data_IF_934945615031
#
_entry.id   IF_934945615031
#
_cell.length_a   1.000
_cell.length_b   1.000
_cell.length_c   1.000
_cell.angle_alpha   90.00
_cell.angle_beta   90.00
_cell.angle_gamma   90.00
#
_symmetry.space_group_name_H-M   'P 1'
#
loop_
_entity.id
_entity.type
_entity.pdbx_description
1 polymer ?
#
# COMPACT_ATOMS: atom_id res chain seq x y z
N UNK A 1 22.77 0.99 -14.46
CA UNK A 1 22.05 0.34 -14.87
C UNK A 1 20.34 0.55 -14.67
N UNK A 2 20.42 -0.11 -13.74
CA UNK A 2 18.99 0.36 -12.99
C UNK A 2 18.63 1.84 -13.18
N UNK A 3 19.26 3.34 -13.26
CA UNK A 3 18.54 4.02 -12.99
C UNK A 3 18.37 4.69 -14.45
N UNK A 4 18.65 3.64 -15.41
CA UNK A 4 17.56 3.47 -16.65
C UNK A 4 16.60 3.08 -17.04
N UNK A 5 16.18 1.86 -16.31
CA UNK A 5 15.34 0.70 -16.18
C UNK A 5 14.17 1.33 -15.28
N UNK A 6 13.85 1.72 -14.21
CA UNK A 6 12.79 2.28 -13.76
C UNK A 6 12.50 3.47 -14.28
N UNK A 7 11.04 3.71 -14.79
CA UNK A 7 10.86 4.53 -15.33
C UNK A 7 10.44 5.76 -14.14
N UNK A 8 10.20 7.14 -14.27
CA UNK A 8 9.88 7.71 -13.80
C UNK A 8 8.14 7.49 -12.85
N UNK A 9 8.18 7.34 -11.87
CA UNK A 9 6.63 7.42 -11.34
C UNK A 9 5.48 8.29 -11.06
N UNK A 10 4.92 7.46 -11.64
CA UNK A 10 3.41 8.25 -12.30
C UNK A 10 2.47 7.41 -11.60
N UNK A 11 1.32 8.49 -11.18
CA UNK A 11 -0.31 7.71 -10.23
C UNK A 11 -1.20 8.20 -11.42
N UNK A 12 -0.76 7.99 -12.73
CA UNK A 12 -1.50 7.57 -13.67
C UNK A 12 -2.03 6.42 -14.16
N UNK A 13 -3.40 6.31 -14.54
CA UNK A 13 -3.99 5.61 -15.13
C UNK A 13 -3.01 4.49 -15.98
N UNK A 14 -2.42 5.10 -17.11
CA UNK A 14 -1.46 3.93 -17.86
C UNK A 14 -0.37 3.73 -16.95
N UNK A 15 0.44 4.17 -16.09
CA UNK A 15 1.26 4.00 -15.65
C UNK A 15 1.26 2.56 -14.42
N UNK A 16 0.01 2.92 -13.78
CA UNK A 16 -0.29 2.01 -12.86
C UNK A 16 -0.98 0.52 -13.89
N UNK A 17 -1.80 0.93 -14.77
CA UNK A 17 -2.02 -0.56 -15.87
C UNK A 17 -0.86 -1.18 -16.32
N UNK A 18 -0.01 -0.45 -16.55
CA UNK A 18 1.10 -1.15 -17.31
C UNK A 18 2.42 -1.84 -16.04
N UNK A 19 1.86 -1.96 -15.08
CA UNK A 19 2.41 -2.58 -13.72
C UNK A 19 1.79 -3.49 -13.21
N UNK A 20 0.26 -3.34 -13.27
CA UNK A 20 -1.09 -4.59 -12.31
C UNK A 20 -1.77 -4.82 -13.37
N UNK A 21 -1.49 -4.86 -14.53
CA UNK A 21 -2.34 -5.16 -15.77
C UNK A 21 -3.60 -4.19 -16.67
N UNK A 22 -4.19 -4.09 -17.39
CA UNK A 22 -4.87 -3.40 -18.03
C UNK A 22 -6.23 -3.90 -16.99
N UNK A 23 -7.17 -2.96 -16.73
CA UNK A 23 -8.50 -3.12 -15.79
C UNK A 23 -8.07 -3.43 -14.06
N UNK A 24 -6.90 -3.31 -14.05
CA UNK A 24 -6.72 -4.46 -12.68
C UNK A 24 -7.35 -2.99 -11.39
N UNK A 25 -7.73 -1.66 -11.91
CA UNK A 25 -7.83 -0.33 -11.06
C UNK A 25 -8.95 -0.45 -10.40
N UNK A 26 -9.41 -0.47 -9.44
CA UNK A 26 -10.71 -0.30 -8.80
C UNK A 26 -11.33 0.96 -8.95
N UNK A 27 -12.45 1.23 -9.58
CA UNK A 27 -12.65 2.64 -10.11
C UNK A 27 -14.18 3.30 -9.72
N UNK A 28 -14.07 3.55 -8.50
CA UNK A 28 -15.87 3.43 -7.80
C UNK A 28 -16.37 4.91 -8.51
N UNK A 29 -17.69 4.93 -8.82
CA UNK A 29 -18.33 6.19 -9.39
C UNK A 29 -17.99 7.16 -7.46
N UNK A 30 -18.51 8.20 -7.38
CA UNK A 30 -18.39 8.93 -6.97
C UNK A 30 -18.99 9.20 -5.21
N UNK A 31 -20.45 8.63 -6.12
CA UNK A 31 -21.89 7.92 -5.18
C UNK A 31 -21.35 6.69 -4.31
N UNK A 32 -20.28 6.60 -4.81
CA UNK A 32 -20.23 4.54 -4.04
C UNK A 32 -19.08 4.85 -3.20
N UNK A 33 -18.33 6.24 -3.06
CA UNK A 33 -17.33 7.12 -1.94
C UNK A 33 -17.73 6.95 -0.64
N UNK A 34 -17.84 6.36 0.35
CA UNK A 34 -18.26 7.00 1.78
C UNK A 34 -18.20 8.36 1.96
N UNK A 35 -19.34 8.81 1.82
CA UNK A 35 -19.20 10.23 2.80
C UNK A 35 -18.14 10.84 3.86
N UNK A 36 -18.09 10.07 4.81
CA UNK A 36 -17.20 10.24 5.49
C UNK A 36 -15.43 10.33 5.20
N UNK A 37 -15.41 9.00 4.29
CA UNK A 37 -14.29 9.49 3.71
C UNK A 37 -14.00 11.10 2.56
N UNK A 38 -13.67 11.68 3.30
CA UNK A 38 -13.30 13.53 3.40
C UNK A 38 -12.46 13.72 2.45
N UNK A 39 -11.38 13.37 2.71
CA UNK A 39 -9.91 13.54 1.91
C UNK A 39 -9.75 13.76 0.27
N UNK A 40 -9.78 14.97 -0.30
CA UNK A 40 -10.52 15.40 -2.12
C UNK A 40 -9.13 14.80 -2.23
N UNK A 41 -7.93 14.59 -2.06
CA UNK A 41 -7.13 13.78 -2.39
C UNK A 41 -7.28 12.63 -2.80
N UNK A 42 -7.64 11.92 -1.87
CA UNK A 42 -8.14 10.22 -2.14
C UNK A 42 -9.35 9.95 -2.84
N UNK A 43 -10.20 10.86 -2.87
CA UNK A 43 -11.77 10.86 -3.45
C UNK A 43 -11.38 11.50 -5.20
N UNK A 44 -10.63 12.22 -5.41
CA UNK A 44 -10.17 13.01 -6.80
C UNK A 44 -9.63 11.28 -7.34
N UNK A 45 -8.38 10.93 -6.51
CA UNK A 45 -7.81 9.55 -7.07
C UNK A 45 -8.17 8.70 -7.54
N UNK A 46 -9.23 8.26 -6.36
CA UNK A 46 -9.78 7.00 -6.91
C UNK A 46 -11.01 6.92 -7.97
N UNK A 47 -11.79 8.25 -8.07
CA UNK A 47 -12.63 8.75 -9.38
C UNK A 47 -11.68 8.80 -10.50
N UNK A 48 -10.85 9.36 -10.47
CA UNK A 48 -9.74 9.36 -11.73
C UNK A 48 -9.09 8.74 -12.07
N UNK A 49 -8.20 8.37 -11.20
CA UNK A 49 -7.15 7.14 -11.90
C UNK A 49 -7.51 5.66 -11.36
N UNK A 50 -8.34 5.39 -9.72
CA UNK A 50 -8.27 4.58 -9.40
C UNK A 50 -7.31 3.63 -8.24
N UNK A 51 -7.91 2.73 -7.71
CA UNK A 51 -6.63 1.72 -6.67
C UNK A 51 -6.59 0.68 -7.21
N UNK A 52 -5.31 0.27 -7.29
CA UNK A 52 -4.77 -1.51 -7.83
C UNK A 52 -5.90 -2.58 -7.03
N UNK A 53 -6.83 -3.46 -7.23
CA UNK A 53 -7.46 -4.47 -7.14
C UNK A 53 -6.94 -5.46 -7.25
N UNK A 54 -5.83 -6.12 -6.61
CA UNK A 54 -4.66 -7.29 -6.99
C UNK A 54 -4.58 -7.75 -6.10
N UNK A 55 -3.74 -8.90 -6.63
CA UNK A 55 -2.59 -10.14 -5.31
C UNK A 55 -1.15 -9.55 -5.94
N UNK A 56 -0.50 -9.15 -4.85
CA UNK A 56 1.32 -9.31 -4.84
C UNK A 56 1.35 -10.34 -4.22
N UNK A 57 1.93 -11.48 -5.09
CA UNK A 57 1.94 -12.49 -3.74
C UNK A 57 3.45 -12.70 -3.36
N UNK A 58 4.70 -11.96 -3.94
CA UNK A 58 5.43 -11.62 -3.76
C UNK A 58 5.65 -11.26 -1.93
N UNK A 59 4.81 -10.38 -1.77
CA UNK A 59 4.54 -9.18 -0.49
C UNK A 59 3.47 -9.65 0.24
N UNK A 60 2.75 -10.95 -0.18
CA UNK A 60 1.55 -11.11 0.27
C UNK A 60 0.58 -10.09 0.31
N UNK A 61 0.60 -8.90 -0.59
CA UNK A 61 -0.09 -8.05 -0.55
C UNK A 61 -1.49 -8.53 -1.13
N UNK A 62 -2.64 -8.33 -0.52
CA UNK A 62 -3.99 -7.95 -1.52
C UNK A 62 -4.85 -7.17 -1.35
N UNK A 63 -5.39 -6.82 -2.25
CA UNK A 63 -7.06 -5.74 -2.48
C UNK A 63 -7.97 -6.37 -3.29
N UNK A 64 -8.20 -7.27 -3.68
CA UNK A 64 -9.07 -8.03 -4.41
C UNK A 64 -10.24 -7.61 -4.53
N UNK A 65 -10.13 -7.38 -2.86
CA UNK A 65 -11.78 -7.22 -2.43
C UNK A 65 -12.43 -5.75 -3.04
N UNK A 66 -11.48 -5.17 -3.43
CA UNK A 66 -11.86 -3.83 -4.11
C UNK A 66 -12.49 -4.05 -5.77
N UNK A 67 -13.76 -4.41 -6.17
CA UNK A 67 -14.07 -4.23 -7.60
C UNK A 67 -15.70 -3.53 -7.02
N UNK A 68 -16.33 -3.76 -8.32
CA UNK A 68 -17.23 -3.10 -9.04
C UNK A 68 -18.77 -3.42 -8.35
N UNK A 69 -18.67 -4.76 -7.74
CA UNK A 69 -19.82 -5.59 -7.09
C UNK A 69 -19.59 -5.91 -5.90
N UNK A 70 -18.42 -4.97 -5.11
CA UNK A 70 -17.65 -4.65 -3.90
C UNK A 70 -19.17 -4.24 -2.95
N UNK A 71 -19.38 -4.85 -1.42
CA UNK A 71 -19.62 -3.80 -0.72
C UNK A 71 -19.09 -2.17 -0.81
N UNK A 72 -19.89 -1.27 -0.21
CA UNK A 72 -19.19 0.14 -0.28
C UNK A 72 -18.07 -0.30 0.81
N UNK A 73 -17.30 0.45 1.12
CA UNK A 73 -15.72 0.64 2.34
C UNK A 73 -16.37 1.02 3.16
N UNK A 74 -16.60 -0.13 4.29
CA UNK A 74 -17.08 -0.04 5.65
C UNK A 74 -16.15 0.90 6.80
N UNK A 75 -16.95 1.80 7.20
CA UNK A 75 -16.09 2.78 7.73
C UNK A 75 -15.62 2.08 9.64
N UNK A 76 -14.44 2.18 9.77
CA UNK A 76 -14.21 2.04 11.25
C UNK A 76 -13.58 3.13 11.77
N UNK A 77 -13.86 3.12 13.24
CA UNK A 77 -13.77 4.26 14.41
C UNK A 77 -11.79 4.05 14.28
N UNK A 78 -11.15 5.27 13.75
CA UNK A 78 -9.98 5.11 13.70
C UNK A 78 -9.17 5.43 15.60
N UNK A 79 -9.91 6.01 16.14
CA UNK A 79 -9.74 6.36 17.35
C UNK A 79 -9.87 5.03 18.67
N UNK A 80 -10.78 4.45 18.15
CA UNK A 80 -10.75 3.02 19.03
C UNK A 80 -9.81 2.22 18.45
N UNK A 81 -9.53 1.84 17.03
CA UNK A 81 -8.36 1.23 15.81
C UNK A 81 -7.14 1.49 16.60
N UNK A 82 -6.60 2.34 16.95
CA UNK A 82 -5.57 3.06 17.51
C UNK A 82 -5.27 3.45 18.66
N UNK A 83 -6.12 2.97 19.68
CA UNK A 83 -6.20 3.34 21.11
C UNK A 83 -6.19 4.15 21.40
N UNK A 84 -6.87 5.55 20.93
CA UNK A 84 -7.11 6.71 21.16
C UNK A 84 -8.68 7.05 21.90
N UNK A 85 -9.31 6.08 21.97
CA UNK A 85 -10.45 5.59 22.37
C UNK A 85 -10.78 4.20 22.89
N UNK A 86 -11.79 4.20 24.32
CA UNK A 86 -11.88 2.83 25.17
C UNK A 86 -12.99 2.87 24.11
N UNK A 87 -13.10 0.99 24.35
CA UNK A 87 -14.20 0.18 23.31
C UNK A 87 -15.44 0.04 24.34
N UNK A 88 -15.45 0.90 25.19
CA UNK A 88 -16.68 1.33 26.12
C UNK A 88 -17.19 2.44 25.61
N UNK A 89 -16.67 3.44 25.35
CA UNK A 89 -17.08 4.51 25.02
C UNK A 89 -18.36 4.64 24.04
N UNK A 90 -19.22 4.59 24.36
CA UNK A 90 -20.57 4.37 23.60
C UNK A 90 -20.90 6.19 22.46
N UNK A 91 -20.00 7.26 22.63
CA UNK A 91 -19.93 8.25 21.82
C UNK A 91 -20.16 7.87 20.24
N UNK A 92 -20.48 8.86 19.24
CA UNK A 92 -20.05 8.58 17.67
C UNK A 92 -19.21 8.76 17.74
N UNK A 93 -17.83 8.13 16.61
CA UNK A 93 -16.46 8.02 15.92
C UNK A 93 -16.70 9.54 15.73
N UNK A 94 -15.62 10.25 16.26
CA UNK A 94 -15.25 11.51 15.43
C UNK A 94 -14.28 11.49 14.00
N UNK A 95 -13.65 9.78 13.96
CA UNK A 95 -12.33 9.88 13.50
C UNK A 95 -12.61 8.43 12.40
N UNK A 96 -12.64 8.58 11.14
CA UNK A 96 -13.26 7.36 10.85
C UNK A 96 -11.62 6.63 9.38
N UNK A 97 -11.92 5.33 9.42
CA UNK A 97 -10.82 4.94 8.46
C UNK A 97 -11.22 4.13 7.43
N UNK A 98 -10.22 3.55 6.28
CA UNK A 98 -11.14 2.60 5.82
C UNK A 98 -10.43 1.28 5.07
N UNK A 99 -10.60 0.29 4.65
CA UNK A 99 -9.62 -0.79 4.84
C UNK A 99 -9.75 -0.80 3.22
N UNK A 100 -8.28 -0.64 3.16
CA UNK A 100 -7.98 -0.98 1.08
C UNK A 100 -7.14 -1.64 0.91
N UNK A 101 -6.80 -3.04 1.97
CA UNK A 101 -5.67 -3.47 1.42
C UNK A 101 -5.26 -4.50 2.62
N UNK A 102 -4.48 -5.83 2.50
CA UNK A 102 -3.84 -6.32 3.83
C UNK A 102 -2.87 -7.04 3.14
N UNK A 103 -2.10 -7.42 3.85
CA UNK A 103 -0.48 -8.26 3.89
C UNK A 103 -0.28 -9.03 5.04
N UNK A 104 -0.64 -10.25 4.63
CA UNK A 104 -1.31 -11.30 5.55
C UNK A 104 -2.37 -11.36 6.58
N UNK A 105 -2.27 -11.10 7.65
CA UNK A 105 -3.18 -10.57 8.95
C UNK A 105 -3.34 -9.23 9.12
N UNK A 106 -2.33 -8.31 8.48
CA UNK A 106 -2.45 -6.86 8.75
C UNK A 106 -2.85 -5.99 7.80
N UNK A 107 -3.83 -4.96 7.84
CA UNK A 107 -4.67 -4.26 7.58
C UNK A 107 -4.34 -2.90 6.87
N UNK A 108 -4.10 -2.64 5.84
CA UNK A 108 -4.10 -1.36 5.44
C UNK A 108 -4.91 -0.14 5.42
N UNK A 109 -5.02 0.27 6.19
CA UNK A 109 -6.18 1.52 6.89
C UNK A 109 -5.89 2.95 6.15
N UNK A 110 -7.06 3.56 5.05
CA UNK A 110 -7.15 5.05 5.06
C UNK A 110 -7.70 5.81 6.13
N UNK A 111 -7.01 6.90 6.40
CA UNK A 111 -7.85 8.16 6.80
C UNK A 111 -8.55 8.81 6.07
N UNK A 112 -10.15 8.93 6.93
CA UNK A 112 -10.96 9.38 6.06
C UNK A 112 -10.43 11.09 5.67
N UNK A 113 -10.13 11.96 6.70
CA UNK A 113 -10.15 13.19 6.49
C UNK A 113 -8.51 13.53 6.19
N UNK A 114 -7.25 12.61 6.49
CA UNK A 114 -6.23 13.22 5.58
C UNK A 114 -6.08 12.14 4.81
N UNK A 115 -6.06 11.23 4.24
CA UNK A 115 -6.05 10.29 3.21
C UNK A 115 -4.10 9.38 3.59
N UNK A 116 -3.76 9.89 4.71
CA UNK A 116 -2.93 8.84 5.28
C UNK A 116 -3.24 7.86 5.36
N UNK A 117 -2.08 6.61 5.09
CA UNK A 117 -2.27 4.93 4.97
C UNK A 117 -1.27 4.40 5.92
N UNK A 118 -2.25 4.20 6.83
CA UNK A 118 -1.68 3.32 7.65
C UNK A 118 -1.78 1.31 8.46
N UNK A 119 -1.03 0.84 8.69
CA UNK A 119 -0.67 -0.38 8.93
C UNK A 119 -1.73 -0.78 10.52
N UNK A 120 -2.59 -1.85 10.71
CA UNK A 120 -2.87 -2.40 11.38
C UNK A 120 -3.09 -3.74 11.49
N UNK A 121 -2.51 -3.87 13.62
CA UNK A 121 -2.82 -5.59 13.52
C UNK A 121 -4.02 -5.87 14.10
N UNK A 122 -5.29 -6.55 13.55
CA UNK A 122 -6.09 -6.85 14.51
C UNK A 122 -5.69 -8.06 15.61
N UNK A 123 -4.81 -8.47 15.45
CA UNK A 123 -4.38 -9.67 16.80
C UNK A 123 -3.51 -9.02 18.01
N UNK A 124 -3.34 -7.53 18.13
CA UNK A 124 -3.61 -6.58 18.81
C UNK A 124 -4.59 -5.76 19.25
N UNK A 125 -5.89 -6.87 19.85
CA UNK A 125 -7.02 -6.59 20.47
C UNK A 125 -6.91 -5.78 21.65
N UNK A 126 -5.58 -5.08 22.03
CA UNK A 126 -5.63 -4.46 23.31
C UNK A 126 -4.92 -3.21 22.64
N UNK A 127 -5.83 -2.47 21.82
CA UNK A 127 -6.51 -1.79 21.05
C UNK A 127 -4.84 -0.78 20.72
N UNK A 128 -4.22 -0.63 21.93
CA UNK A 128 -2.91 0.63 21.86
C UNK A 128 -1.45 -0.49 20.58
N UNK A 129 -1.83 -1.64 20.66
CA UNK A 129 -1.31 -2.41 20.02
C UNK A 129 -1.14 -2.55 18.23
N UNK A 130 -2.46 -2.43 18.13
CA UNK A 130 -3.17 -2.82 16.79
C UNK A 130 -2.27 -1.76 15.68
N UNK A 131 -1.70 -0.42 16.32
CA UNK A 131 -1.51 0.29 15.07
C UNK A 131 0.02 0.16 15.51
N UNK A 132 0.48 -0.09 13.80
CA UNK A 132 1.44 -0.29 13.57
C UNK A 132 2.13 0.51 12.37
N UNK A 133 2.34 1.97 12.90
CA UNK A 133 2.22 3.08 11.87
C UNK A 133 2.09 3.32 10.94
N UNK A 134 2.45 4.41 10.36
CA UNK A 134 2.27 5.26 9.03
C UNK A 134 2.94 4.55 7.52
N UNK A 135 2.35 3.79 6.63
CA UNK A 135 3.28 3.56 5.31
C UNK A 135 3.04 4.32 4.13
N UNK A 136 2.60 5.18 4.10
CA UNK A 136 2.81 6.36 3.19
C UNK A 136 1.38 7.40 3.26
N UNK A 137 2.02 8.81 3.00
CA UNK A 137 1.20 9.77 3.53
C UNK A 137 -0.01 10.22 2.44
N UNK A 138 -0.01 8.86 1.51
CA UNK A 138 -1.92 9.24 0.87
C UNK A 138 -1.89 7.76 0.07
N UNK A 139 -2.81 7.76 -0.11
CA UNK A 139 -3.72 6.53 -0.59
C UNK A 139 -2.74 6.65 -2.44
N UNK A 140 -2.36 7.76 -2.87
CA UNK A 140 -1.89 7.76 -4.46
C UNK A 140 -0.71 7.27 -4.39
N UNK A 141 0.00 7.91 -3.39
CA UNK A 141 1.51 7.81 -2.95
C UNK A 141 1.86 6.12 -2.99
N UNK A 142 0.96 5.54 -1.76
CA UNK A 142 0.78 3.95 -1.32
C UNK A 142 0.66 3.12 -2.90
N UNK A 143 -0.46 3.85 -3.50
CA UNK A 143 -0.48 2.47 -4.98
C UNK A 143 0.87 3.09 -6.05
N UNK A 144 1.26 4.02 -6.43
CA UNK A 144 2.80 4.14 -6.81
C UNK A 144 4.15 3.51 -6.15
N UNK A 145 4.28 3.16 -4.86
CA UNK A 145 5.42 2.50 -3.91
C UNK A 145 4.84 1.25 -4.35
N UNK A 146 3.57 0.63 -4.42
CA UNK A 146 3.39 -1.08 -4.83
C UNK A 146 3.89 -1.23 -6.34
N UNK A 147 3.29 -0.11 -7.41
CA UNK A 147 3.67 0.09 -8.31
C UNK A 147 5.20 -0.09 -9.02
N UNK A 148 5.66 0.20 -8.22
CA UNK A 148 7.47 0.07 -8.09
C UNK A 148 7.80 -0.82 -7.51
N UNK A 149 7.06 -1.77 -6.40
CA UNK A 149 7.09 -2.82 -6.51
C UNK A 149 7.39 -4.08 -7.24
N UNK A 150 5.80 -3.87 -7.98
CA UNK A 150 5.35 -4.93 -8.81
C UNK A 150 6.51 -4.98 -10.07
N UNK A 151 6.85 -3.81 -10.59
CA UNK A 151 8.10 -3.44 -11.88
C UNK A 151 9.41 -4.28 -11.11
N UNK A 152 9.81 -3.99 -10.01
CA UNK A 152 10.59 -4.65 -9.74
C UNK A 152 11.29 -5.66 -9.78
N UNK A 153 10.03 -6.62 -8.98
CA UNK A 153 9.78 -8.19 -8.97
C UNK A 153 9.59 -8.06 -10.02
N UNK A 154 9.11 -8.39 -11.43
CA UNK A 154 9.66 -9.22 -12.39
C UNK A 154 10.78 -8.89 -12.94
N UNK A 155 11.27 -8.21 -12.59
CA UNK A 155 13.12 -7.91 -13.07
C UNK A 155 13.44 -8.73 -12.34
N UNK A 156 13.91 -8.83 -11.07
CA UNK A 156 14.12 -9.64 -10.44
C UNK A 156 14.58 -11.00 -10.80
N UNK A 157 13.31 -11.73 -10.79
CA UNK A 157 13.20 -12.77 -11.36
C UNK A 157 13.52 -12.90 -13.07
N UNK A 158 13.76 -12.03 -13.63
CA UNK A 158 14.59 -12.58 -15.00
C UNK A 158 15.93 -12.08 -14.85
N UNK A 159 16.18 -11.59 -13.87
CA UNK A 159 17.15 -11.43 -13.84
C UNK A 159 18.37 -12.24 -12.94
N UNK A 160 18.10 -12.77 -11.81
CA UNK A 160 18.13 -13.80 -11.06
C UNK A 160 18.33 -15.26 -11.48
N UNK A 161 16.94 -15.63 -13.06
CA UNK A 161 17.19 -16.99 -13.51
C UNK A 161 18.35 -16.60 -14.71
N UNK A 162 18.61 -15.76 -15.09
CA UNK A 162 20.30 -16.10 -15.95
C UNK A 162 21.47 -16.20 -14.99
N UNK A 163 21.65 -15.91 -13.84
CA UNK A 163 23.09 -16.30 -12.89
C UNK A 163 22.98 -17.71 -12.63
N UNK A 164 24.72 -17.99 -12.83
CA UNK A 164 24.73 -19.41 -12.23
C UNK A 164 25.33 -19.32 -10.81
N UNK A 165 26.26 -18.70 -10.19
CA UNK A 165 26.22 -18.47 -8.60
C UNK A 165 25.50 -18.05 -8.04
N UNK A 166 25.15 -18.44 -6.49
CA UNK A 166 24.50 -18.16 -5.73
C UNK A 166 24.58 -16.72 -4.67
N UNK A 167 25.88 -16.53 -4.90
CA UNK A 167 26.49 -15.25 -4.38
C UNK A 167 26.54 -13.99 -5.11
N UNK A 168 26.73 -13.96 -6.52
CA UNK A 168 26.47 -13.34 -7.25
C UNK A 168 25.12 -12.84 -7.24
N UNK A 169 24.13 -13.69 -7.23
CA UNK A 169 22.97 -13.31 -7.42
C UNK A 169 21.88 -12.58 -5.93
N UNK A 170 22.78 -13.35 -5.11
CA UNK A 170 22.65 -12.31 -3.96
C UNK A 170 22.50 -10.63 -3.86
N UNK A 171 24.42 -10.88 -4.45
CA UNK A 171 24.94 -9.27 -4.06
C UNK A 171 24.05 -8.37 -5.32
N UNK A 172 23.74 -8.92 -6.37
CA UNK A 172 23.18 -8.36 -7.39
C UNK A 172 21.11 -7.66 -6.57
N UNK A 173 20.96 -8.96 -5.77
CA UNK A 173 19.42 -8.64 -5.15
C UNK A 173 19.50 -7.21 -4.11
N UNK A 174 20.50 -7.61 -3.42
CA UNK A 174 21.03 -6.27 -2.43
C UNK A 174 21.15 -5.10 -3.18
N UNK A 175 21.90 -5.19 -4.01
CA UNK A 175 22.38 -3.52 -4.91
C UNK A 175 20.49 -3.36 -5.27
N UNK A 176 19.81 -3.74 -5.80
CA UNK A 176 18.33 -3.49 -7.02
C UNK A 176 17.74 -3.27 -5.45
N UNK A 177 17.56 -4.24 -4.48
CA UNK A 177 16.40 -3.54 -3.35
C UNK A 177 16.79 -2.07 -2.47
N UNK A 178 18.18 -2.33 -2.26
CA UNK A 178 18.82 -1.01 -1.89
C UNK A 178 18.32 0.32 -2.60
N UNK A 179 18.96 0.36 -3.57
CA UNK A 179 18.34 1.71 -4.42
C UNK A 179 16.90 1.69 -5.10
N UNK A 180 15.93 0.45 -5.05
CA UNK A 180 14.84 0.74 -4.83
C UNK A 180 14.15 1.79 -3.43
N UNK A 181 14.70 1.01 -2.07
CA UNK A 181 14.38 1.72 -1.20
C UNK A 181 14.84 3.68 -1.43
N UNK A 182 15.65 3.87 -1.63
CA UNK A 182 16.19 4.71 -1.60
C UNK A 182 15.32 6.07 -2.71
N UNK A 183 14.90 5.33 -3.87
CA UNK A 183 13.97 5.92 -4.68
C UNK A 183 12.39 5.91 -4.46
N UNK A 184 12.47 4.97 -3.49
CA UNK A 184 10.83 4.86 -2.82
C UNK A 184 10.81 6.00 -1.77
N UNK A 185 11.77 6.29 -0.99
CA UNK A 185 12.11 7.42 -0.08
C UNK A 185 12.08 8.54 -0.46
N UNK A 186 12.25 8.17 -1.59
CA UNK A 186 12.83 10.18 -2.57
C UNK A 186 11.24 10.38 -2.86
N UNK A 187 10.48 9.37 -3.31
CA UNK A 187 9.34 9.56 -3.64
C UNK A 187 8.17 9.82 -2.33
N UNK A 188 8.27 9.05 -0.96
CA UNK A 188 7.75 8.76 0.17
C UNK A 188 8.29 8.34 1.24
N UNK A 189 8.73 9.50 2.51
CA UNK A 189 9.42 9.24 3.58
C UNK A 189 9.10 8.50 4.58
N UNK A 190 7.76 7.65 4.51
CA UNK A 190 6.91 6.79 4.80
C UNK A 190 7.84 5.25 4.36
N UNK A 191 8.72 5.19 3.65
CA UNK A 191 9.64 4.16 3.46
C UNK A 191 10.96 4.13 3.96
N UNK A 192 10.92 4.91 4.70
CA UNK A 192 12.36 5.35 5.60
C UNK A 192 13.11 3.67 6.40
N UNK A 193 14.05 3.34 6.69
CA UNK A 193 14.35 2.17 7.47
C UNK A 193 13.75 2.39 8.95
N UNK A 194 13.26 1.14 9.72
CA UNK A 194 12.61 1.21 10.94
C UNK A 194 10.85 1.06 10.45
N UNK A 195 10.69 1.67 9.65
CA UNK A 195 8.83 0.86 8.85
C UNK A 195 8.63 -0.16 9.19
N UNK A 196 7.76 -1.26 9.98
CA UNK A 196 7.60 -2.46 10.49
C UNK A 196 7.09 -3.05 9.20
N UNK A 197 6.32 -2.14 8.47
CA UNK A 197 5.98 -1.99 7.10
C UNK A 197 6.71 -2.75 6.00
N UNK A 198 7.87 -1.77 5.72
CA UNK A 198 8.63 -1.46 4.67
C UNK A 198 9.85 -2.57 4.48
N UNK A 199 9.87 -2.58 5.94
CA UNK A 199 11.30 -3.68 6.46
C UNK A 199 10.74 -5.23 6.25
N UNK A 200 9.41 -5.01 6.30
CA UNK A 200 8.98 -6.74 6.33
C UNK A 200 8.74 -6.79 4.71
N UNK A 201 8.72 -5.60 4.05
CA UNK A 201 7.99 -6.00 2.23
C UNK A 201 9.41 -6.30 2.06
N UNK A 202 11.01 -5.70 2.53
CA UNK A 202 11.49 -5.45 1.56
C UNK A 202 12.89 -7.14 2.06
N UNK A 203 12.61 -7.40 3.43
CA UNK A 203 12.82 -9.01 3.65
C UNK A 203 12.27 -9.93 2.92
N UNK A 204 10.87 -9.93 2.62
CA UNK A 204 10.26 -10.56 1.18
C UNK A 204 11.04 -10.77 0.10
N UNK A 205 11.87 -9.85 0.05
CA UNK A 205 12.56 -9.80 -1.21
C UNK A 205 13.73 -10.84 -1.32
N UNK A 206 14.02 -10.60 -0.19
CA UNK A 206 15.58 -11.15 0.23
C UNK A 206 15.94 -13.12 0.19
#
# INVERSE_FOLDING_TARGET
MLDNMLQAPSSDTVWLEGRFGTGSLWHPEESDIPPALTDSGTRTFLTAVGFPAVRLRRVSFDSTHLTKDAVPLEPYDADELYGERYPDDDSPPTNLCFHFGKVNEWMMMVGGEDGIVSLYDPSGWDHADGYQGMIAGSLKSFAVLLGMLAEVAEWLDMVTDGLSEENETEEVRKSILYKLRERMVEYDDCVEEGSKFWDYVFESFE
#
